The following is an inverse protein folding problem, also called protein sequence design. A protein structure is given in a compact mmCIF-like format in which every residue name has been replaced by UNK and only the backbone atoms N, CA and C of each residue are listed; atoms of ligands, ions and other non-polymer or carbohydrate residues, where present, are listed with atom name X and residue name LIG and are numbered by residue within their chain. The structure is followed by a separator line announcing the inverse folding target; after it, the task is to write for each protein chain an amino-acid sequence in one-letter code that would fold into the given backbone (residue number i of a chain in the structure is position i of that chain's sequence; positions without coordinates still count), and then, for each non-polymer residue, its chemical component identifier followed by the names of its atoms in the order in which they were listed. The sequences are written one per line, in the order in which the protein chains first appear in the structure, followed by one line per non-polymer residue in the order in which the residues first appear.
data_IF_910055545338
#
_entry.id   IF_910055545338
#
_cell.length_a   1.000
_cell.length_b   1.000
_cell.length_c   1.000
_cell.angle_alpha   90.00
_cell.angle_beta   90.00
_cell.angle_gamma   90.00
#
_symmetry.space_group_name_H-M   'P 1'
#
loop_
_entity.id
_entity.type
_entity.pdbx_description
1 polymer ?
#
# COMPACT_ATOMS: atom_id res chain seq x y z
N UNK A 1 -5.29 26.17 -2.23
CA UNK A 1 -4.97 25.51 -3.69
C UNK A 1 -4.93 24.14 -2.45
N UNK A 2 -6.05 23.20 -2.66
CA UNK A 2 -6.40 21.74 -2.16
C UNK A 2 -5.28 20.84 -3.09
N UNK A 3 -3.68 20.80 -2.96
CA UNK A 3 -3.64 19.75 -4.33
C UNK A 3 -3.88 18.38 -3.04
N UNK A 4 -3.75 17.42 -4.39
CA UNK A 4 -4.17 16.11 -4.12
C UNK A 4 -3.57 15.30 -2.95
N UNK A 5 -3.81 14.95 -2.67
CA UNK A 5 -3.63 13.91 -0.94
C UNK A 5 -3.46 12.71 -1.14
N UNK A 6 -2.58 12.07 -1.20
CA UNK A 6 -2.06 10.60 -1.09
C UNK A 6 -2.37 9.84 0.05
N UNK A 7 -2.98 9.01 0.56
CA UNK A 7 -3.16 8.46 2.16
C UNK A 7 -2.75 7.24 1.75
N UNK A 8 -2.01 6.58 2.58
CA UNK A 8 -1.09 5.73 2.78
C UNK A 8 -1.83 4.24 3.72
N UNK A 9 -2.25 3.19 3.40
CA UNK A 9 -2.13 2.15 4.05
C UNK A 9 -1.30 0.95 4.08
N UNK A 10 -0.82 0.82 5.51
CA UNK A 10 0.21 0.05 5.80
C UNK A 10 -0.14 -1.34 6.57
N UNK A 11 0.62 -2.27 5.94
CA UNK A 11 0.62 -3.80 6.75
C UNK A 11 1.51 -4.39 6.76
N UNK A 12 2.47 -4.63 8.25
CA UNK A 12 3.81 -4.71 8.65
C UNK A 12 3.73 -5.73 9.79
N UNK A 13 3.82 -7.11 9.40
CA UNK A 13 3.36 -8.27 10.53
C UNK A 13 4.52 -8.33 10.31
N UNK A 14 5.60 -9.20 9.84
CA UNK A 14 6.96 -9.48 9.57
C UNK A 14 7.64 -9.82 8.29
N UNK A 15 6.96 -10.36 7.20
CA UNK A 15 7.25 -10.21 5.73
C UNK A 15 6.58 -11.04 4.98
N UNK A 16 5.68 -10.30 3.98
CA UNK A 16 6.19 -9.26 3.33
C UNK A 16 5.62 -7.93 3.98
N UNK A 17 5.90 -6.71 3.85
CA UNK A 17 5.59 -5.25 3.80
C UNK A 17 4.59 -5.44 3.17
N UNK A 18 3.32 -4.63 3.04
CA UNK A 18 2.15 -4.34 2.09
C UNK A 18 1.98 -2.81 2.31
N UNK A 19 1.91 -1.94 1.03
CA UNK A 19 1.36 -0.68 1.11
C UNK A 19 0.75 -0.26 0.19
N UNK A 20 -0.24 0.20 0.54
CA UNK A 20 -1.64 0.45 -0.20
C UNK A 20 -1.41 2.03 -0.41
N UNK A 21 -1.10 2.39 -1.87
CA UNK A 21 -1.59 3.93 -1.62
C UNK A 21 -3.15 4.41 -2.47
N UNK A 22 -3.55 5.37 -1.83
CA UNK A 22 -5.26 6.07 -1.70
C UNK A 22 -5.10 7.10 -2.44
N UNK A 23 -6.10 8.11 -3.26
CA UNK A 23 -6.48 8.89 -3.39
C UNK A 23 -8.04 9.25 -3.58
N UNK A 24 -8.23 10.36 -2.85
CA UNK A 24 -10.10 10.83 -2.70
C UNK A 24 -10.30 11.39 -3.70
N UNK A 25 -9.53 11.95 -4.88
CA UNK A 25 -10.13 12.41 -6.23
C UNK A 25 -8.81 11.49 -7.27
N UNK A 26 -9.17 11.08 -8.24
CA UNK A 26 -8.20 9.94 -9.10
C UNK A 26 -8.57 10.50 -10.36
N UNK A 27 -9.33 12.09 -10.57
CA UNK A 27 -9.52 12.34 -11.95
C UNK A 27 -9.13 13.83 -12.53
N UNK A 28 -7.49 13.42 -12.87
CA UNK A 28 -7.05 14.52 -13.96
C UNK A 28 -5.60 14.78 -14.26
N UNK A 29 -5.19 14.75 -13.06
CA UNK A 29 -3.96 15.31 -13.04
C UNK A 29 -2.71 14.10 -12.78
N UNK A 30 -2.79 12.91 -12.46
CA UNK A 30 -1.53 11.54 -13.35
C UNK A 30 -1.41 11.99 -14.37
N UNK A 31 -1.96 11.35 -15.26
CA UNK A 31 -1.76 11.36 -16.45
C UNK A 31 -0.97 12.67 -17.19
N UNK A 32 -1.51 14.16 -16.31
CA UNK A 32 -0.28 15.16 -16.91
C UNK A 32 1.06 15.44 -16.65
N UNK A 33 0.91 14.42 -15.16
CA UNK A 33 2.41 14.09 -14.09
C UNK A 33 3.27 13.07 -15.03
N UNK A 34 3.05 12.01 -14.88
CA UNK A 34 3.88 11.14 -16.07
C UNK A 34 4.65 11.78 -17.31
N UNK A 35 3.56 12.39 -17.86
CA UNK A 35 4.19 13.56 -19.09
C UNK A 35 5.53 14.45 -18.44
N UNK A 36 5.42 14.75 -17.73
CA UNK A 36 6.15 15.82 -17.32
C UNK A 36 7.88 15.10 -16.88
N UNK A 37 7.46 13.88 -16.67
CA UNK A 37 9.14 13.18 -16.43
C UNK A 37 9.68 12.50 -17.86
N UNK A 38 9.83 14.12 -18.97
CA UNK A 38 10.62 13.35 -19.98
C UNK A 38 10.16 12.34 -21.21
N UNK A 39 9.29 11.87 -20.90
CA UNK A 39 8.29 11.23 -22.01
C UNK A 39 7.37 11.88 -22.96
N UNK A 40 8.22 12.52 -23.57
CA UNK A 40 7.44 13.19 -24.70
C UNK A 40 6.56 12.32 -25.55
N UNK A 41 5.03 11.86 -24.91
CA UNK A 41 3.74 11.62 -25.98
C UNK A 41 2.60 12.41 -25.34
N UNK A 42 1.88 12.99 -26.47
CA UNK A 42 0.70 13.85 -26.60
C UNK A 42 -0.23 13.10 -26.18
N UNK A 43 -1.36 13.53 -25.05
CA UNK A 43 -2.40 13.02 -25.04
C UNK A 43 -3.55 14.13 -25.31
N UNK A 44 -3.65 14.40 -26.38
CA UNK A 44 -4.64 15.53 -26.40
C UNK A 44 -5.86 14.56 -26.80
N UNK A 45 -7.37 15.03 -26.06
CA UNK A 45 -8.43 14.38 -26.18
C UNK A 45 -8.50 12.81 -25.23
N UNK A 46 -9.42 13.31 -24.28
CA UNK A 46 -10.63 12.08 -23.65
C UNK A 46 -11.20 12.95 -22.71
N UNK A 47 -12.52 13.30 -22.49
CA UNK A 47 -13.54 14.49 -21.78
C UNK A 47 -14.45 13.56 -22.46
N UNK A 48 -15.43 12.58 -21.34
CA UNK A 48 -16.48 11.82 -21.25
C UNK A 48 -16.70 11.49 -20.39
N UNK A 49 -16.92 11.40 -19.17
CA UNK A 49 -17.51 11.21 -17.82
C UNK A 49 -18.72 11.64 -16.65
N UNK A 50 -19.92 11.49 -17.18
CA UNK A 50 -21.18 12.35 -17.01
C UNK A 50 -20.62 12.59 -15.36
N UNK A 51 -21.18 13.76 -15.30
CA UNK A 51 -21.11 14.65 -14.20
C UNK A 51 -22.53 14.07 -13.59
N UNK A 52 -22.69 12.91 -12.33
CA UNK A 52 -23.88 12.67 -12.15
C UNK A 52 -23.55 11.50 -10.47
N UNK A 53 -22.54 11.55 -9.58
CA UNK A 53 -22.42 11.05 -8.55
C UNK A 53 -21.95 11.71 -7.40
N UNK A 54 -22.78 11.99 -6.44
CA UNK A 54 -22.81 12.74 -5.14
C UNK A 54 -21.46 13.27 -4.46
N UNK A 55 -20.83 14.20 -3.76
CA UNK A 55 -20.02 15.07 -3.48
C UNK A 55 -19.50 14.12 -2.02
N UNK A 56 -19.34 12.59 -2.00
CA UNK A 56 -17.88 12.42 -1.00
C UNK A 56 -16.76 12.10 -1.98
N UNK A 57 -15.74 12.73 -1.36
CA UNK A 57 -14.32 12.84 -1.60
C UNK A 57 -14.14 11.03 -1.12
N UNK A 58 -14.35 10.18 -1.47
CA UNK A 58 -13.82 8.78 -1.14
C UNK A 58 -12.11 8.77 -1.41
N UNK A 59 -11.87 8.12 -0.47
CA UNK A 59 -10.10 7.56 -0.75
C UNK A 59 -10.28 6.22 -1.32
N UNK A 60 -9.80 6.23 -2.51
CA UNK A 60 -9.98 5.13 -3.19
C UNK A 60 -8.47 4.53 -3.70
N UNK A 61 -8.31 3.38 -3.85
CA UNK A 61 -7.28 2.03 -3.51
C UNK A 61 -6.28 3.09 -5.13
N UNK A 62 -5.80 3.22 -5.08
CA UNK A 62 -4.90 3.54 -6.57
C UNK A 62 -3.61 2.17 -7.10
N UNK A 63 -3.23 1.69 -5.92
CA UNK A 63 -2.06 0.75 -6.44
C UNK A 63 -1.86 0.40 -4.89
N UNK A 64 -1.20 -1.05 -5.31
CA UNK A 64 -0.69 -1.57 -3.28
C UNK A 64 0.75 -2.36 -4.18
N UNK A 65 1.56 -2.71 -3.46
CA UNK A 65 2.91 -3.44 -3.35
C UNK A 65 2.93 -3.97 -2.31
N UNK A 66 3.61 -5.40 -2.37
CA UNK A 66 4.59 -6.32 -1.45
C UNK A 66 5.86 -5.96 -1.66
N UNK A 67 6.13 -5.84 -0.45
CA UNK A 67 7.82 -5.92 -0.29
C UNK A 67 8.45 -7.26 0.23
N UNK A 68 9.56 -7.95 -0.38
CA UNK A 68 9.86 -8.86 0.81
C UNK A 68 11.06 -8.67 1.36
N UNK A 69 11.49 -8.94 2.61
CA UNK A 69 12.41 -8.43 3.39
C UNK A 69 12.24 -8.03 5.10
N UNK A 70 13.15 -7.59 5.39
CA UNK A 70 13.13 -7.06 6.59
C UNK A 70 12.57 -5.90 7.42
N UNK A 71 11.63 -5.61 8.37
CA UNK A 71 10.76 -4.35 8.27
C UNK A 71 11.58 -3.18 8.32
N UNK A 72 12.78 -3.71 9.34
CA UNK A 72 13.86 -2.49 9.67
C UNK A 72 14.32 -2.14 8.34
N UNK A 73 14.54 -2.53 7.03
CA UNK A 73 15.07 -2.50 5.88
C UNK A 73 14.15 -1.90 5.08
N UNK A 74 12.77 -2.37 4.67
CA UNK A 74 11.85 -2.08 4.34
C UNK A 74 10.76 -0.42 4.70
N UNK A 75 10.81 -0.06 5.55
CA UNK A 75 10.32 1.16 5.80
C UNK A 75 11.55 2.24 5.88
N UNK A 76 12.39 2.16 6.27
CA UNK A 76 13.59 3.33 5.75
C UNK A 76 13.39 3.52 4.03
N UNK A 77 13.28 2.17 3.27
CA UNK A 77 13.15 2.47 2.00
C UNK A 77 12.05 2.94 1.86
N UNK A 78 10.92 2.58 2.25
CA UNK A 78 9.87 3.34 1.60
C UNK A 78 9.28 4.59 1.81
N UNK A 79 9.44 5.07 3.43
CA UNK A 79 9.63 6.32 3.48
C UNK A 79 10.69 7.26 3.64
N UNK A 80 11.81 6.89 3.17
CA UNK A 80 12.92 7.40 2.35
C UNK A 80 12.45 8.18 1.15
N UNK A 81 12.44 7.10 0.29
CA UNK A 81 11.35 7.16 -1.13
C UNK A 81 9.91 8.34 -1.27
N UNK A 82 9.77 8.52 -0.47
CA UNK A 82 8.35 9.37 -0.13
C UNK A 82 8.86 10.89 0.27
N UNK A 83 10.05 10.73 1.43
CA UNK A 83 10.26 12.57 2.61
C UNK A 83 11.60 13.01 1.77
N UNK A 84 12.90 11.99 1.09
CA UNK A 84 13.41 12.95 0.88
C UNK A 84 13.63 13.22 -0.24
N UNK A 85 13.67 14.79 -0.29
CA UNK A 85 14.08 15.14 -2.03
C UNK A 85 15.20 15.32 -2.50
N UNK A 86 16.17 14.74 -1.72
CA UNK A 86 17.52 15.16 -2.40
C UNK A 86 17.68 13.59 -3.11
N UNK A 87 17.92 13.58 -4.26
CA UNK A 87 18.16 12.55 -5.55
C UNK A 87 18.98 12.30 -5.45
N UNK A 88 20.31 12.51 -5.09
CA UNK A 88 21.76 11.43 -5.19
C UNK A 88 21.49 10.82 -3.93
N UNK A 89 21.24 11.28 -2.87
CA UNK A 89 20.58 10.62 -1.71
C UNK A 89 19.90 9.11 -1.63
N UNK A 90 18.57 9.51 -2.32
CA UNK A 90 17.94 8.58 -2.92
C UNK A 90 18.34 7.27 -3.50
N UNK A 91 19.52 7.84 -4.87
CA UNK A 91 20.04 6.70 -5.74
C UNK A 91 20.88 6.30 -4.82
N UNK A 92 21.65 6.50 -3.99
CA UNK A 92 22.79 5.63 -2.89
C UNK A 92 21.80 4.55 -2.69
N UNK A 93 20.53 4.78 -1.79
CA UNK A 93 19.77 4.20 -0.53
C UNK A 93 19.25 2.91 -1.46
N UNK A 94 18.69 3.49 -3.29
CA UNK A 94 17.86 2.66 -3.74
C UNK A 94 18.57 1.58 -4.52
N UNK A 95 19.93 1.54 -4.86
CA UNK A 95 21.08 0.81 -4.84
C UNK A 95 21.07 -0.27 -3.91
N UNK A 96 20.51 -0.41 -2.60
CA UNK A 96 20.66 -1.34 -1.82
C UNK A 96 19.21 -2.19 -1.73
N UNK A 97 18.39 -2.34 -2.34
CA UNK A 97 16.54 -2.95 -1.83
C UNK A 97 17.18 -3.22 -3.58
N UNK A 98 17.55 -3.44 -4.60
CA UNK A 98 17.86 -4.18 -5.68
C UNK A 98 17.75 -5.64 -5.83
N UNK A 99 17.72 -6.55 -5.00
CA UNK A 99 17.36 -7.65 -4.71
C UNK A 99 16.38 -8.20 -4.10
N UNK A 100 15.58 -7.34 -3.69
CA UNK A 100 14.04 -7.50 -2.83
C UNK A 100 13.28 -7.61 -3.55
N UNK A 101 12.89 -8.91 -3.43
CA UNK A 101 11.60 -9.45 -4.16
C UNK A 101 10.65 -8.54 -3.92
N UNK A 102 10.14 -7.68 -5.37
CA UNK A 102 8.85 -7.12 -4.86
C UNK A 102 8.22 -6.77 -6.10
N UNK A 103 6.48 -6.63 -5.62
CA UNK A 103 5.23 -6.64 -6.39
C UNK A 103 4.30 -5.43 -6.78
N UNK A 104 4.53 -5.25 -7.47
CA UNK A 104 3.44 -3.81 -7.76
C UNK A 104 2.26 -4.07 -8.25
N UNK A 105 1.10 -3.84 -7.99
CA UNK A 105 -0.67 -3.93 -8.46
C UNK A 105 -1.20 -2.97 -8.56
N UNK A 106 -1.83 -2.51 -9.23
CA UNK A 106 -2.69 -1.68 -10.07
C UNK A 106 -3.99 -1.39 -10.39
N UNK A 107 -5.13 -0.57 -9.85
CA UNK A 107 -6.09 -1.04 -9.35
C UNK A 107 -7.03 -0.68 -10.95
N UNK A 108 -8.03 -1.60 -11.39
CA UNK A 108 -8.52 -1.69 -12.36
C UNK A 108 -9.15 -0.16 -13.07
N UNK A 109 -9.14 0.86 -12.05
CA UNK A 109 -9.96 2.26 -12.56
C UNK A 109 -8.93 2.74 -13.35
N UNK A 110 -7.66 2.45 -13.46
CA UNK A 110 -6.16 2.74 -14.40
C UNK A 110 -6.72 2.08 -15.22
N UNK A 111 -6.98 0.87 -15.90
CA UNK A 111 -7.21 0.33 -17.23
C UNK A 111 -7.73 0.96 -18.36
N UNK A 112 -9.15 1.64 -17.63
CA UNK A 112 -9.60 2.15 -18.83
C UNK A 112 -9.57 3.56 -18.99
N UNK A 113 -8.57 3.49 -20.02
CA UNK A 113 -8.98 4.31 -21.25
C UNK A 113 -8.53 3.77 -22.36
N UNK A 114 -8.90 3.43 -23.58
CA UNK A 114 -8.15 2.95 -24.99
C UNK A 114 -7.55 4.50 -25.25
N UNK A 115 -6.24 4.19 -25.38
CA UNK A 115 -5.15 5.10 -25.93
C UNK A 115 -3.98 5.05 -25.26
N UNK A 116 -2.85 3.63 -25.03
CA UNK A 116 -1.58 3.59 -24.18
C UNK A 116 -1.45 4.34 -23.01
N UNK A 117 -1.67 4.01 -22.17
CA UNK A 117 -0.52 3.48 -21.35
C UNK A 117 0.37 2.17 -21.71
N UNK A 118 1.29 2.63 -22.07
CA UNK A 118 2.96 1.27 -22.27
C UNK A 118 2.94 0.70 -20.76
N UNK A 119 2.94 -0.51 -20.61
CA UNK A 119 3.18 -0.55 -19.34
C UNK A 119 4.91 -0.79 -19.63
N UNK A 120 5.67 -0.66 -18.39
CA UNK A 120 6.93 -0.47 -18.14
C UNK A 120 7.41 -2.19 -18.74
N UNK A 121 8.11 -2.66 -19.77
CA UNK A 121 8.13 -3.68 -20.77
C UNK A 121 8.64 -4.83 -20.10
N UNK A 122 7.41 -5.42 -20.22
CA UNK A 122 7.85 -6.93 -19.10
C UNK A 122 8.12 -7.82 -20.68
N UNK A 123 9.20 -8.28 -20.38
CA UNK A 123 9.58 -9.47 -21.29
C UNK A 123 9.10 -10.56 -20.45
N UNK A 124 8.16 -11.32 -20.82
CA UNK A 124 7.35 -12.19 -20.83
C UNK A 124 6.66 -12.93 -21.62
N UNK A 125 7.05 -13.74 -22.68
CA UNK A 125 6.79 -14.41 -24.14
C UNK A 125 5.41 -15.15 -23.74
N UNK A 126 4.52 -14.84 -24.41
CA UNK A 126 3.35 -16.10 -25.12
C UNK A 126 2.59 -16.87 -24.45
N UNK A 127 1.08 -16.01 -24.71
CA UNK A 127 -0.18 -16.67 -24.67
C UNK A 127 -0.61 -17.61 -23.71
N UNK A 128 -1.52 -17.04 -22.94
CA UNK A 128 -2.92 -17.93 -22.94
C UNK A 128 -3.72 -17.38 -22.36
N UNK A 129 -5.21 -17.87 -23.07
CA UNK A 129 -5.90 -17.39 -23.46
C UNK A 129 -6.86 -17.27 -21.45
N UNK A 130 -7.14 -16.42 -20.68
CA UNK A 130 -8.11 -16.62 -19.55
C UNK A 130 -9.31 -16.13 -19.52
N UNK A 131 -9.91 -17.00 -18.88
CA UNK A 131 -11.67 -16.53 -18.89
C UNK A 131 -11.66 -15.46 -17.47
N UNK A 132 -13.22 -14.89 -17.89
CA UNK A 132 -13.36 -13.54 -17.71
C UNK A 132 -14.37 -13.04 -16.17
N UNK A 133 -13.33 -14.11 -14.93
CA UNK A 133 -14.28 -14.08 -14.03
C UNK A 133 -13.21 -13.83 -12.70
N UNK A 134 -12.04 -13.33 -13.09
CA UNK A 134 -10.73 -12.80 -11.77
C UNK A 134 -10.31 -11.53 -11.92
N UNK A 135 -10.35 -10.48 -10.77
CA UNK A 135 -9.62 -9.37 -10.78
C UNK A 135 -8.19 -9.34 -11.65
N UNK A 136 -7.88 -8.75 -12.68
CA UNK A 136 -7.05 -8.97 -13.53
C UNK A 136 -5.81 -8.10 -13.01
N UNK A 137 -5.35 -8.31 -12.01
CA UNK A 137 -3.99 -7.61 -11.15
C UNK A 137 -2.99 -7.69 -12.19
N UNK A 138 -2.37 -6.37 -12.58
CA UNK A 138 -1.33 -6.20 -13.54
C UNK A 138 0.16 -6.41 -12.29
N UNK A 139 0.46 -7.26 -12.76
CA UNK A 139 1.72 -7.64 -12.11
C UNK A 139 3.29 -7.22 -12.66
N UNK A 140 3.64 -6.24 -11.36
CA UNK A 140 5.42 -6.01 -11.99
C UNK A 140 6.48 -6.30 -10.95
N UNK A 141 7.05 -7.32 -10.94
CA UNK A 141 8.43 -7.64 -10.30
C UNK A 141 9.31 -6.76 -10.84
N UNK A 142 9.29 -5.53 -10.47
CA UNK A 142 9.86 -4.08 -10.81
C UNK A 142 10.24 -3.08 -9.81
N UNK A 143 11.34 -3.06 -8.92
CA UNK A 143 11.60 -2.18 -8.06
C UNK A 143 11.74 -0.97 -8.35
N UNK A 144 12.10 -0.39 -9.59
CA UNK A 144 11.98 0.61 -10.26
C UNK A 144 10.30 1.42 -10.48
N UNK A 145 9.87 0.35 -11.03
CA UNK A 145 8.12 0.98 -10.91
C UNK A 145 7.55 1.37 -9.70
N UNK A 146 7.80 0.49 -8.55
CA UNK A 146 7.53 0.95 -7.02
C UNK A 146 8.79 2.07 -6.71
N UNK A 147 9.53 2.25 -6.76
CA UNK A 147 10.89 3.77 -6.81
C UNK A 147 9.84 4.88 -7.52
N UNK A 148 9.88 4.84 -8.71
CA UNK A 148 8.75 5.59 -9.38
C UNK A 148 7.42 6.45 -9.08
N UNK A 149 6.84 5.39 -8.20
CA UNK A 149 5.44 5.80 -7.86
C UNK A 149 5.37 6.20 -6.60
N UNK A 150 6.82 5.57 -5.57
CA UNK A 150 7.05 6.21 -3.96
C UNK A 150 7.46 7.77 -4.25
N UNK A 151 8.20 7.82 -5.30
CA UNK A 151 8.49 9.06 -5.33
C UNK A 151 8.06 10.26 -6.04
N UNK A 152 6.68 10.20 -7.23
CA UNK A 152 5.44 10.84 -7.46
C UNK A 152 4.81 11.31 -6.14
N UNK A 153 4.40 10.69 -5.36
CA UNK A 153 3.55 11.08 -4.17
C UNK A 153 4.78 11.95 -2.85
N UNK A 154 4.00 13.69 -3.31
CA UNK A 154 4.27 14.55 -3.10
C UNK A 154 3.59 15.21 -1.70
N UNK A 155 2.45 14.45 -1.26
CA UNK A 155 1.64 14.72 -0.39
C UNK A 155 1.04 13.42 0.38
N UNK A 156 1.16 13.58 1.60
CA UNK A 156 0.06 12.52 2.32
C UNK A 156 -0.76 12.88 3.31
N UNK A 157 -1.96 13.06 3.54
CA UNK A 157 -3.24 13.17 4.27
C UNK A 157 -2.95 12.01 5.24
N UNK A 158 -2.68 11.34 5.09
CA UNK A 158 -2.70 10.10 6.90
C UNK A 158 -2.37 8.77 5.96
N UNK A 159 -1.85 8.60 7.15
CA UNK A 159 -1.51 6.88 7.48
C UNK A 159 -2.36 6.12 8.39
N UNK A 160 -2.80 4.88 7.45
CA UNK A 160 -3.70 3.61 8.05
C UNK A 160 -2.80 2.90 7.80
N UNK A 161 -2.78 2.14 9.26
CA UNK A 161 -2.08 1.52 9.54
C UNK A 161 -3.15 -0.02 10.43
N UNK A 162 -2.42 -1.26 9.96
CA UNK A 162 -3.11 -2.87 11.02
C UNK A 162 -1.92 -2.51 11.90
N UNK A 163 -2.87 -2.48 13.48
CA UNK A 163 -2.74 -2.63 14.73
C UNK A 163 -3.10 -3.98 14.75
N UNK A 164 -2.03 -5.33 15.27
CA UNK A 164 -2.33 -6.09 15.79
C UNK A 164 -1.69 -6.75 15.82
N UNK A 165 -1.32 -8.45 15.68
CA UNK A 165 -0.31 -9.43 15.66
C UNK A 165 0.59 -9.76 14.57
N UNK A 166 1.53 -10.22 15.37
CA UNK A 166 2.39 -10.74 14.50
C UNK A 166 4.08 -10.53 15.31
N UNK A 167 5.48 -10.26 14.54
CA UNK A 167 6.69 -10.57 14.85
C UNK A 167 6.74 -9.15 16.03
N UNK A 168 7.19 -9.27 17.30
CA UNK A 168 7.17 -8.29 17.89
C UNK A 168 7.94 -6.99 17.38
N UNK A 169 9.41 -7.49 16.61
CA UNK A 169 10.39 -6.53 16.48
C UNK A 169 9.44 -6.08 15.48
N UNK A 170 8.35 -6.60 14.26
CA UNK A 170 8.18 -6.00 13.09
C UNK A 170 7.34 -4.38 13.67
N UNK A 171 5.98 -5.32 14.16
CA UNK A 171 5.04 -4.45 15.41
C UNK A 171 6.31 -3.17 16.12
N UNK A 172 7.26 -3.23 16.77
CA UNK A 172 8.02 -2.23 17.59
C UNK A 172 8.63 -1.44 16.58
N UNK A 173 9.24 -1.71 15.03
CA UNK A 173 9.68 -0.97 14.15
C UNK A 173 8.68 0.05 13.44
N UNK A 174 7.79 -0.82 13.08
CA UNK A 174 6.47 0.06 12.74
C UNK A 174 6.22 0.86 13.48
N UNK A 175 6.08 0.54 14.83
CA UNK A 175 5.60 1.92 15.87
C UNK A 175 6.48 3.22 15.69
N UNK A 176 7.77 2.70 16.17
CA UNK A 176 8.75 3.82 15.96
C UNK A 176 9.15 4.56 14.56
N UNK A 177 8.99 4.27 13.56
CA UNK A 177 8.54 4.83 12.37
C UNK A 177 7.47 5.59 12.45
N UNK A 178 6.25 5.19 12.33
CA UNK A 178 5.06 5.89 12.05
C UNK A 178 5.25 7.17 12.88
N UNK A 179 5.31 6.93 14.46
CA UNK A 179 5.71 8.09 15.08
C UNK A 179 6.75 8.57 14.80
N UNK A 180 7.58 8.55 14.49
CA UNK A 180 8.75 9.49 13.96
C UNK A 180 7.86 10.68 12.87
N UNK A 181 6.91 9.52 12.10
CA UNK A 181 6.60 10.38 10.99
C UNK A 181 6.08 11.67 11.37
N UNK A 182 4.97 11.04 12.49
CA UNK A 182 4.05 12.37 13.23
C UNK A 182 4.80 13.49 14.08
N UNK A 183 5.44 12.79 14.37
CA UNK A 183 7.12 13.77 15.52
C UNK A 183 7.06 14.86 14.19
N UNK A 184 7.86 14.06 13.26
CA UNK A 184 8.83 15.30 12.49
C UNK A 184 8.57 16.21 11.20
N UNK A 185 6.91 15.03 10.60
CA UNK A 185 5.72 15.40 9.51
C UNK A 185 4.61 16.44 9.65
N UNK A 186 4.04 15.94 11.10
CA UNK A 186 2.86 16.15 11.51
C UNK A 186 1.56 15.18 10.64
N UNK A 187 1.73 13.71 10.33
CA UNK A 187 1.31 13.84 9.36
C UNK A 187 0.61 12.43 10.47
N UNK A 188 -0.94 12.74 10.01
CA UNK A 188 -1.89 12.03 10.89
C UNK A 188 -2.06 10.47 10.96
N UNK A 189 -2.01 10.09 11.99
CA UNK A 189 -2.12 8.05 11.44
C UNK A 189 -3.59 7.35 12.56
N UNK A 190 -3.85 6.64 11.89
CA UNK A 190 -4.91 6.18 12.12
C UNK A 190 -5.13 4.21 12.14
N UNK A 191 -5.42 3.93 12.80
CA UNK A 191 -4.94 2.35 13.18
C UNK A 191 -6.73 1.57 13.15
N UNK A 192 -6.66 0.62 12.60
CA UNK A 192 -7.69 -0.50 12.51
C UNK A 192 -7.06 -1.97 12.85
N UNK A 193 -8.18 -2.79 13.62
CA UNK A 193 -7.29 -4.06 13.61
C UNK A 193 -6.64 -4.80 13.04
N UNK A 194 -6.14 -5.82 12.35
CA UNK A 194 -5.38 -6.43 11.44
C UNK A 194 -6.34 -7.16 10.94
N UNK A 195 -7.10 -7.59 11.34
CA UNK A 195 -8.17 -8.40 11.06
C UNK A 195 -9.33 -7.65 10.02
N UNK A 196 -8.96 -6.42 9.99
CA UNK A 196 -10.13 -5.83 8.75
C UNK A 196 -9.38 -5.85 7.83
N UNK A 197 -8.09 -6.07 7.06
CA UNK A 197 -7.29 -6.81 6.19
C UNK A 197 -7.44 -8.15 5.73
N UNK A 198 -7.73 -9.22 6.49
CA UNK A 198 -7.43 -10.56 6.48
C UNK A 198 -8.81 -10.42 5.77
N UNK A 199 -8.75 -11.61 4.30
CA UNK A 199 -10.39 -12.17 4.42
C UNK A 199 -10.65 -13.75 5.27
N UNK A 200 -9.96 -14.07 5.86
CA UNK A 200 -10.01 -15.25 6.67
C UNK A 200 -9.94 -14.67 8.58
N UNK A 201 -10.64 -15.29 9.21
CA UNK A 201 -10.46 -15.19 10.80
C UNK A 201 -9.49 -16.00 11.35
N UNK A 202 -8.48 -16.23 10.49
CA UNK A 202 -6.87 -16.74 10.72
C UNK A 202 -5.92 -16.15 10.54
N UNK A 203 -4.55 -15.05 11.12
CA UNK A 203 -3.57 -15.18 10.90
C UNK A 203 -2.53 -15.48 11.41
N UNK A 204 -1.95 -16.60 10.61
CA UNK A 204 -0.73 -17.51 10.98
C UNK A 204 0.16 -16.82 11.79
N UNK A 205 0.58 -17.60 13.34
CA UNK A 205 1.32 -17.37 14.23
C UNK A 205 2.96 -18.07 13.94
N UNK A 206 3.15 -18.49 15.61
CA UNK A 206 4.41 -19.69 14.77
C UNK A 206 3.76 -20.97 15.21
N UNK A 207 4.99 -21.82 14.57
CA UNK A 207 4.56 -23.73 14.76
C UNK A 207 3.03 -23.87 14.16
N UNK A 208 2.08 -24.54 14.52
CA UNK A 208 1.06 -24.89 14.57
C UNK A 208 -0.15 -23.92 14.89
N UNK A 209 -0.48 -23.24 15.45
CA UNK A 209 -1.02 -22.22 16.14
C UNK A 209 -0.66 -21.23 15.23
N UNK A 210 -2.00 -20.08 15.29
CA UNK A 210 -2.56 -18.78 14.36
C UNK A 210 -3.73 -17.92 15.39
N UNK A 211 -3.80 -17.29 15.41
CA UNK A 211 -4.20 -15.94 15.69
C UNK A 211 -5.74 -15.65 15.25
N UNK A 212 -6.76 -15.49 16.06
CA UNK A 212 -8.17 -15.94 15.75
C UNK A 212 -8.95 -14.43 16.26
N UNK A 213 -9.60 -13.97 15.42
CA UNK A 213 -10.46 -12.69 16.11
C UNK A 213 -11.60 -13.62 16.47
N UNK A 214 -12.15 -13.02 17.35
CA UNK A 214 -13.17 -13.68 18.57
C UNK A 214 -13.80 -13.00 19.62
N UNK A 215 -14.83 -12.53 19.83
CA UNK A 215 -15.58 -11.76 20.82
C UNK A 215 -14.74 -10.15 20.73
N UNK A 216 -14.64 -9.86 19.88
CA UNK A 216 -13.89 -8.87 19.46
C UNK A 216 -12.29 -8.75 20.06
N UNK A 217 -11.62 -10.04 20.54
CA UNK A 217 -10.28 -10.31 20.89
C UNK A 217 -9.54 -11.00 19.99
N UNK A 218 -8.06 -10.76 20.09
CA UNK A 218 -7.11 -11.66 19.37
C UNK A 218 -6.96 -12.49 20.04
N UNK A 219 -6.96 -14.29 19.92
CA UNK A 219 -6.85 -14.87 20.61
C UNK A 219 -5.60 -16.01 20.08
N UNK A 220 -5.02 -16.67 20.76
CA UNK A 220 -4.04 -17.94 19.95
C UNK A 220 -4.71 -19.09 20.05
N UNK A 221 -4.70 -19.89 18.98
CA UNK A 221 -5.29 -21.14 18.83
C UNK A 221 -4.66 -21.85 17.93
N UNK A 222 -4.43 -23.53 18.17
CA UNK A 222 -4.60 -24.21 16.94
C UNK A 222 -5.29 -23.91 15.62
N UNK A 223 -3.49 -24.12 14.52
CA UNK A 223 -4.49 -23.71 13.26
C UNK A 223 -4.69 -25.46 12.86
N UNK A 224 -5.45 -25.81 12.06
CA UNK A 224 -5.28 -26.59 11.16
C UNK A 224 -5.35 -26.83 9.64
N UNK A 225 -5.64 -25.24 9.31
CA UNK A 225 -4.70 -24.71 8.18
C UNK A 225 -4.97 -23.57 7.35
N UNK A 226 -3.44 -23.02 7.82
CA UNK A 226 -3.26 -21.64 8.19
C UNK A 226 -3.72 -21.07 6.93
N UNK A 227 -4.51 -19.65 6.74
CA UNK A 227 -4.97 -19.03 5.35
C UNK A 227 -4.83 -17.79 5.82
N UNK A 228 -3.45 -17.01 5.10
CA UNK A 228 -2.98 -15.44 5.52
C UNK A 228 -3.05 -15.36 4.22
N UNK A 229 -4.47 -14.43 4.12
CA UNK A 229 -4.84 -13.78 2.78
C UNK A 229 -5.05 -11.93 3.14
N UNK A 230 -4.11 -10.83 3.43
CA UNK A 230 -4.60 -9.91 3.33
C UNK A 230 -4.73 -8.83 2.23
N UNK A 231 -5.50 -8.16 2.83
CA UNK A 231 -6.28 -7.80 1.34
C UNK A 231 -6.45 -6.01 1.55
N UNK A 232 -6.11 -5.25 0.91
CA UNK A 232 -6.72 -3.72 1.01
C UNK A 232 -7.90 -3.34 0.35
N UNK A 233 -8.70 -2.76 1.10
CA UNK A 233 -9.84 -2.62 0.79
C UNK A 233 -10.13 -1.34 -0.49
N UNK A 234 -11.24 -1.39 -1.58
CA UNK A 234 -11.38 -0.30 -2.42
C UNK A 234 -11.51 1.05 -2.24
N UNK A 235 -12.22 0.89 -0.90
CA UNK A 235 -12.59 2.33 -0.29
C UNK A 235 -11.99 2.62 1.06
N UNK A 236 -10.73 3.58 1.39
CA UNK A 236 -10.37 3.84 2.76
C UNK A 236 -11.67 4.87 3.48
N UNK A 237 -12.25 4.26 4.19
CA UNK A 237 -13.15 5.09 5.20
C UNK A 237 -12.55 5.21 6.57
N UNK A 238 -12.38 6.91 6.74
CA UNK A 238 -11.81 7.22 8.52
C UNK A 238 -12.60 6.62 9.42
N UNK A 239 -13.94 5.94 9.60
CA UNK A 239 -14.62 5.52 10.34
C UNK A 239 -14.52 4.41 10.83
N UNK A 240 -13.19 3.43 9.90
CA UNK A 240 -13.32 1.99 10.03
C UNK A 240 -11.54 1.82 10.95
N UNK A 241 -10.86 2.87 11.20
CA UNK A 241 -9.82 3.67 11.38
C UNK A 241 -9.90 3.88 13.18
N UNK A 242 -10.49 3.97 13.87
CA UNK A 242 -10.51 4.18 15.04
C UNK A 242 -10.09 3.72 16.77
N UNK A 243 -9.26 2.59 16.12
CA UNK A 243 -8.34 1.99 17.06
C UNK A 243 -7.14 2.88 17.61
N UNK A 244 -6.98 2.40 18.98
CA UNK A 244 -5.64 3.06 19.59
C UNK A 244 -4.46 2.84 18.77
N UNK A 245 -3.66 4.09 18.61
CA UNK A 245 -2.30 3.88 18.08
C UNK A 245 -1.54 3.27 18.62
N UNK A 246 -1.43 2.83 20.00
CA UNK A 246 -0.47 2.39 20.69
C UNK A 246 -0.61 0.86 20.12
N UNK A 247 0.46 -0.07 20.00
CA UNK A 247 0.67 -1.29 19.84
C UNK A 247 0.18 -2.48 21.08
N UNK A 248 -0.53 -3.47 20.51
CA UNK A 248 -1.21 -4.25 21.53
C UNK A 248 -0.10 -4.92 22.71
N UNK A 249 1.71 -4.86 22.53
CA UNK A 249 1.96 -5.03 23.63
C UNK A 249 2.48 -4.14 24.66
N UNK A 250 2.01 -2.88 24.39
CA UNK A 250 2.16 -1.73 24.93
C UNK A 250 1.08 -1.64 26.32
N UNK A 251 -0.17 -2.03 25.75
CA UNK A 251 -1.35 -2.24 27.38
C UNK A 251 -1.36 -3.59 27.21
N UNK A 252 -0.91 -4.92 26.79
CA UNK A 252 -1.15 -5.97 27.32
C UNK A 252 -0.16 -7.24 26.53
N UNK A 253 0.47 -7.50 26.91
CA UNK A 253 1.28 -8.60 26.51
C UNK A 253 0.66 -10.11 25.92
N UNK A 254 0.26 -10.05 24.85
CA UNK A 254 -0.15 -10.96 24.37
C UNK A 254 0.56 -12.22 24.51
#
# INVERSE_FOLDING_TARGET
MNGDKAYLALISTQSPVLLGIYYENIIRDFNKRLDSCDASYNASRLCGLDSKTNNLKEKRLFAWFKISGLVSDILPFIFGNILICNKASLHSMNSRFRDYDCRLWLSESMICSNSKFYPIRDYASSNEIIDSSALHDFYISDIEGIIALLQSINSIGSIYYARGTGSLSAIKFTHIFLQTLIIARGIPLRATNIFYFNTHDEIKAFGNQSFFYKDSQIRLGKSCNPKTNLTFPTVLHDLDFCEACEPLYVNDPL
#
